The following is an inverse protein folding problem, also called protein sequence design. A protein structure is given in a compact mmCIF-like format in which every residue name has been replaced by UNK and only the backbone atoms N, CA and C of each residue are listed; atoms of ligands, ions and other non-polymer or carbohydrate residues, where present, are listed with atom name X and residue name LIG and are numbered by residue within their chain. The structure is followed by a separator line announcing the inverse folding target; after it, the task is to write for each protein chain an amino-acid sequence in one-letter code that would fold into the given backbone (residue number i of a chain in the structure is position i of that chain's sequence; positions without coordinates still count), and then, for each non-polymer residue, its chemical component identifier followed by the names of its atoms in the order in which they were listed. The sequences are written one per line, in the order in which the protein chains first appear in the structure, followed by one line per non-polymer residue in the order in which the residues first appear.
data_IF_616491545146
#
_entry.id   IF_616491545146
#
_cell.length_a   1.000
_cell.length_b   1.000
_cell.length_c   1.000
_cell.angle_alpha   90.00
_cell.angle_beta   90.00
_cell.angle_gamma   90.00
#
_symmetry.space_group_name_H-M   'P 1'
#
loop_
_entity.id
_entity.type
_entity.pdbx_description
1 polymer ?
#
# COMPACT_ATOMS: atom_id res chain seq x y z
N UNK A 1 0.06 -6.92 -10.45
CA UNK A 1 -1.11 -6.61 -10.85
C UNK A 1 -1.10 -5.23 -9.32
N UNK A 2 -1.95 -4.49 -9.83
CA UNK A 2 -2.01 -3.23 -8.81
C UNK A 2 -3.64 -3.56 -8.16
N UNK A 3 -3.19 -3.65 -6.78
CA UNK A 3 -4.19 -3.83 -6.21
C UNK A 3 -5.18 -5.73 -6.08
N UNK A 4 -4.30 -6.41 -6.60
CA UNK A 4 -5.12 -7.57 -7.07
C UNK A 4 -5.69 -7.66 -8.61
N UNK A 5 -6.25 -8.66 -8.57
CA UNK A 5 -7.23 -8.51 -9.50
C UNK A 5 -8.02 -7.63 -9.78
N UNK A 6 -8.20 -5.76 -9.10
CA UNK A 6 -9.54 -5.19 -8.78
C UNK A 6 -10.66 -5.14 -10.10
N UNK A 7 -10.21 -5.70 -11.33
CA UNK A 7 -11.08 -5.26 -12.15
C UNK A 7 -12.70 -6.18 -11.86
N UNK A 8 -12.07 -7.37 -11.31
CA UNK A 8 -12.93 -8.60 -11.02
C UNK A 8 -13.17 -8.98 -9.67
N UNK A 9 -12.47 -8.72 -8.72
CA UNK A 9 -12.74 -9.12 -7.26
C UNK A 9 -12.40 -7.05 -6.92
N UNK A 10 -12.97 -7.14 -5.30
CA UNK A 10 -12.80 -6.11 -4.74
C UNK A 10 -11.23 -5.73 -4.24
N UNK A 11 -10.66 -4.65 -4.21
CA UNK A 11 -8.92 -4.26 -4.50
C UNK A 11 -8.18 -4.92 -2.83
N UNK A 12 -7.45 -5.25 -2.98
CA UNK A 12 -6.37 -5.47 -1.67
C UNK A 12 -6.82 -6.81 -0.79
N UNK A 13 -7.39 -7.97 -1.56
CA UNK A 13 -8.47 -8.76 -0.97
C UNK A 13 -7.86 -10.10 -1.09
N UNK A 14 -7.59 -11.14 -0.28
CA UNK A 14 -6.46 -12.21 -0.59
C UNK A 14 -7.05 -12.98 -1.71
N UNK A 15 -8.23 -12.91 -1.97
CA UNK A 15 -8.84 -13.18 -3.11
C UNK A 15 -8.65 -12.84 -4.68
N UNK A 16 -8.45 -11.66 -4.21
CA UNK A 16 -7.87 -10.55 -5.76
C UNK A 16 -6.66 -11.29 -6.28
N UNK A 17 -5.79 -11.05 -5.12
CA UNK A 17 -4.29 -11.42 -5.22
C UNK A 17 -4.18 -12.60 -5.98
N UNK A 18 -4.89 -14.05 -5.43
CA UNK A 18 -4.98 -15.19 -5.64
C UNK A 18 -5.51 -15.07 -7.23
N UNK A 19 -6.60 -14.33 -7.62
CA UNK A 19 -7.02 -14.39 -8.95
C UNK A 19 -6.11 -13.94 -9.87
N UNK A 20 -5.63 -12.59 -9.58
CA UNK A 20 -4.47 -12.00 -10.25
C UNK A 20 -3.00 -12.87 -10.23
N UNK A 21 -2.62 -14.07 -9.99
CA UNK A 21 -1.33 -14.75 -9.98
C UNK A 21 -2.46 -15.88 -11.27
N UNK A 22 -3.31 -16.42 -10.43
CA UNK A 22 -3.80 -17.24 -11.62
C UNK A 22 -4.09 -17.26 -13.55
N UNK A 23 -4.46 -15.53 -13.37
CA UNK A 23 -4.14 -15.04 -14.62
C UNK A 23 -3.23 -14.37 -15.04
N UNK A 24 -1.53 -15.02 -14.46
CA UNK A 24 -0.71 -14.70 -14.91
C UNK A 24 0.10 -13.62 -14.51
N UNK A 25 -0.28 -13.10 -13.31
CA UNK A 25 0.44 -12.19 -13.00
C UNK A 25 1.74 -12.65 -12.15
N UNK A 26 3.12 -11.49 -12.12
CA UNK A 26 4.20 -12.21 -11.81
C UNK A 26 4.69 -11.05 -10.71
N UNK A 27 3.46 -10.17 -10.24
CA UNK A 27 3.88 -9.50 -9.23
C UNK A 27 2.76 -9.02 -8.94
N UNK A 28 2.23 -9.25 -7.65
CA UNK A 28 1.43 -8.79 -6.58
C UNK A 28 1.97 -7.91 -5.99
N UNK A 29 0.62 -6.02 -6.23
CA UNK A 29 1.00 -5.14 -5.45
C UNK A 29 -0.45 -4.59 -4.59
N UNK A 30 0.61 -4.75 -3.27
CA UNK A 30 -0.25 -4.24 -1.92
C UNK A 30 0.13 -2.64 -1.65
N UNK A 31 -1.39 -1.86 -1.78
CA UNK A 31 -0.90 -0.41 -0.66
C UNK A 31 -1.02 -0.69 0.57
N UNK A 32 0.17 0.04 1.65
CA UNK A 32 0.12 -0.44 2.93
C UNK A 32 -0.12 0.80 3.68
N UNK A 33 -1.21 0.47 5.03
CA UNK A 33 -1.50 1.41 5.66
C UNK A 33 -1.22 0.87 7.02
N UNK A 34 -1.04 1.53 8.23
CA UNK A 34 -0.90 1.23 9.81
C UNK A 34 -2.27 1.30 10.25
N UNK A 35 -2.89 -0.35 10.83
CA UNK A 35 -3.23 -0.13 12.14
C UNK A 35 -2.92 1.22 13.22
N UNK A 36 -3.83 1.14 14.13
CA UNK A 36 -3.41 2.09 16.13
C UNK A 36 -2.77 1.31 16.03
N UNK A 37 -2.44 -0.39 16.50
CA UNK A 37 -1.48 -1.08 17.30
C UNK A 37 -0.03 -1.54 16.62
N UNK A 38 -0.02 -0.56 15.23
CA UNK A 38 1.77 -0.94 14.67
C UNK A 38 1.15 -1.90 13.73
N UNK A 39 0.06 -2.29 12.28
CA UNK A 39 0.20 -3.28 12.07
C UNK A 39 -0.19 -2.87 10.46
N UNK A 40 0.71 -3.50 9.32
CA UNK A 40 0.99 -3.70 8.12
C UNK A 40 -0.62 -3.93 7.65
N UNK A 41 -1.40 -3.16 6.99
CA UNK A 41 -2.43 -4.08 6.43
C UNK A 41 -2.44 -3.35 5.05
N UNK A 42 -3.47 -4.01 4.05
CA UNK A 42 -3.28 -3.72 2.62
C UNK A 42 -4.41 -3.14 2.15
N UNK A 43 -4.32 -1.44 2.18
CA UNK A 43 -6.00 -0.77 1.78
C UNK A 43 -4.90 0.70 0.65
N UNK A 44 -5.48 1.42 0.15
CA UNK A 44 -5.11 2.13 -0.99
C UNK A 44 -5.19 3.90 -0.25
N UNK A 45 -6.43 3.96 0.46
CA UNK A 45 -5.93 4.66 1.46
C UNK A 45 -6.75 4.54 2.92
N UNK A 46 -5.73 5.10 3.96
CA UNK A 46 -6.22 5.49 5.12
C UNK A 46 -7.84 5.36 5.84
N UNK A 47 -8.77 5.82 4.96
CA UNK A 47 -10.00 6.06 4.81
C UNK A 47 -10.49 4.81 4.42
N UNK A 48 -11.30 4.54 5.50
CA UNK A 48 -11.86 2.98 5.19
C UNK A 48 -13.48 3.21 4.39
N UNK A 49 -14.17 4.21 4.53
CA UNK A 49 -15.59 4.19 4.11
C UNK A 49 -15.72 3.81 2.76
N UNK A 50 -14.94 3.88 2.18
CA UNK A 50 -14.48 3.77 0.50
C UNK A 50 -14.62 2.58 0.25
N UNK A 51 -13.93 1.73 0.97
CA UNK A 51 -13.57 0.27 0.42
C UNK A 51 -13.45 -0.79 1.36
N UNK A 52 -14.36 -0.02 2.30
CA UNK A 52 -15.26 -1.33 3.48
C UNK A 52 -16.41 -0.88 3.72
N UNK A 53 -16.87 -1.72 4.98
CA UNK A 53 -18.07 -1.73 5.40
C UNK A 53 -18.74 -1.12 6.75
N UNK A 54 -17.42 -0.04 6.74
CA UNK A 54 -17.35 0.24 8.61
C UNK A 54 -18.63 0.94 8.78
N UNK A 55 -19.14 1.80 7.42
CA UNK A 55 -20.33 2.17 8.31
C UNK A 55 -21.56 1.85 8.88
N UNK A 56 -21.60 0.56 8.62
CA UNK A 56 -22.55 -0.64 8.61
C UNK A 56 -22.48 -1.30 9.86
N UNK A 57 -21.15 -0.80 10.69
CA UNK A 57 -20.93 -0.93 12.34
C UNK A 57 -20.97 0.13 13.04
N UNK A 58 -22.51 -0.32 13.63
CA UNK A 58 -22.85 1.37 14.63
C UNK A 58 -21.76 0.81 16.07
N UNK A 59 -21.05 -0.10 16.15
CA UNK A 59 -19.97 -0.37 17.40
C UNK A 59 -18.62 1.17 17.00
N UNK A 60 -18.65 1.71 15.74
CA UNK A 60 -17.60 2.26 15.11
C UNK A 60 -18.18 3.95 14.70
N UNK A 61 -18.97 3.65 15.01
CA UNK A 61 -20.08 5.21 14.90
C UNK A 61 -19.22 6.75 15.47
N UNK A 62 -18.86 6.50 16.62
CA UNK A 62 -18.34 7.69 17.07
C UNK A 62 -16.53 7.72 16.75
N UNK A 63 -16.23 6.86 15.57
CA UNK A 63 -14.76 6.98 15.04
C UNK A 63 -14.62 8.19 13.90
N UNK A 64 -15.88 7.98 13.48
CA UNK A 64 -16.13 8.65 12.33
C UNK A 64 -15.48 10.34 12.43
N UNK A 65 -14.46 10.75 12.42
CA UNK A 65 -14.00 12.25 12.26
C UNK A 65 -13.64 12.98 10.99
N UNK A 66 -13.15 14.10 11.18
CA UNK A 66 -12.63 14.73 10.42
C UNK A 66 -10.91 15.19 10.14
N UNK A 67 -9.73 14.83 9.58
CA UNK A 67 -9.01 15.14 9.54
C UNK A 67 -7.56 15.94 8.17
N UNK A 68 -6.51 15.90 8.37
CA UNK A 68 -5.76 16.34 7.15
C UNK A 68 -4.91 15.07 6.83
N UNK A 69 -5.26 14.65 5.80
CA UNK A 69 -4.08 13.29 5.13
C UNK A 69 -3.58 14.02 3.62
N UNK A 70 -1.81 13.88 4.16
CA UNK A 70 -1.26 14.79 2.79
C UNK A 70 -1.80 15.71 2.57
N UNK A 71 -2.54 16.82 3.38
CA UNK A 71 -2.64 17.96 2.89
C UNK A 71 -4.02 18.42 2.80
N UNK A 72 -5.00 16.93 2.60
CA UNK A 72 -6.24 16.89 1.79
C UNK A 72 -6.88 16.88 3.21
N UNK A 73 -8.35 17.37 3.37
CA UNK A 73 -9.42 17.06 4.48
C UNK A 73 -10.22 15.99 3.78
N UNK A 74 -10.27 15.27 4.83
CA UNK A 74 -11.10 14.12 4.34
C UNK A 74 -12.05 13.87 6.05
N UNK A 75 -13.31 13.40 5.77
CA UNK A 75 -14.11 12.99 6.69
C UNK A 75 -14.53 11.60 7.04
N UNK A 76 -14.31 10.46 7.56
CA UNK A 76 -13.93 9.48 7.61
C UNK A 76 -14.33 7.96 8.60
N UNK A 77 -13.51 7.25 8.72
CA UNK A 77 -12.83 6.31 9.82
C UNK A 77 -11.46 5.81 8.89
N UNK A 78 -10.46 6.07 9.61
CA UNK A 78 -9.35 5.70 9.68
C UNK A 78 -8.28 4.60 10.61
N UNK A 79 -7.80 4.16 9.60
CA UNK A 79 -7.27 3.03 9.80
C UNK A 79 -6.08 2.80 11.20
N UNK A 80 -5.69 4.28 11.03
CA UNK A 80 -5.15 4.24 12.66
C UNK A 80 -5.84 4.52 13.84
N UNK A 81 -7.20 4.48 13.57
CA UNK A 81 -8.25 4.70 15.22
C UNK A 81 -8.61 2.78 15.22
N UNK A 82 -8.19 1.91 14.13
CA UNK A 82 -8.57 0.50 14.65
C UNK A 82 -7.09 0.03 14.90
N UNK A 83 -7.43 -1.36 15.86
CA UNK A 83 -6.28 -2.10 15.88
C UNK A 83 -6.73 -3.09 14.60
N UNK A 84 -5.74 -4.16 14.33
CA UNK A 84 -5.61 -5.10 13.53
C UNK A 84 -7.41 -6.17 13.57
N UNK A 85 -7.49 -6.46 15.03
CA UNK A 85 -8.65 -7.43 15.45
C UNK A 85 -9.85 -6.29 15.27
N UNK A 86 -10.04 -5.13 15.04
CA UNK A 86 -11.17 -4.64 14.92
C UNK A 86 -11.41 -4.49 13.52
N UNK A 87 -10.24 -4.49 12.69
CA UNK A 87 -10.54 -4.05 11.19
C UNK A 87 -10.80 -5.59 10.69
N UNK A 88 -10.36 -6.82 11.50
CA UNK A 88 -10.73 -8.49 10.87
C UNK A 88 -12.40 -8.30 11.07
N UNK A 89 -13.16 -7.48 12.11
CA UNK A 89 -14.14 -7.69 11.62
C UNK A 89 -15.09 -7.28 10.77
N UNK A 90 -14.23 -6.10 9.66
CA UNK A 90 -15.14 -5.44 8.56
C UNK A 90 -14.95 -6.05 7.47
N UNK A 91 -15.24 -5.63 6.62
CA UNK A 91 -15.28 -6.52 4.84
C UNK A 91 -15.48 -5.35 4.10
N UNK A 92 -14.16 -6.15 2.81
CA UNK A 92 -13.84 -4.86 1.64
C UNK A 92 -15.16 -5.26 1.08
N UNK A 93 -15.63 -3.81 0.30
CA UNK A 93 -16.40 -3.12 -0.66
C UNK A 93 -15.52 -2.76 -1.91
N UNK A 94 -16.20 -3.10 -3.04
CA UNK A 94 -16.03 -2.41 -4.12
C UNK A 94 -16.25 -0.37 -4.29
N UNK A 95 -14.48 -0.17 -4.49
CA UNK A 95 -14.69 1.45 -4.41
C UNK A 95 -15.40 2.11 -5.39
N UNK A 96 -15.78 1.41 -6.70
CA UNK A 96 -16.79 1.96 -7.54
C UNK A 96 -17.15 1.32 -8.69
N UNK A 97 -18.53 1.16 -8.02
CA UNK A 97 -19.67 -0.04 -8.01
C UNK A 97 -20.40 0.11 -9.56
N UNK A 98 -20.50 1.45 -9.93
CA UNK A 98 -20.91 1.65 -11.00
C UNK A 98 -20.88 1.33 -11.98
N UNK A 99 -18.93 1.30 -12.23
CA UNK A 99 -18.28 0.91 -13.21
C UNK A 99 -18.12 -0.53 -13.27
N UNK A 100 -17.96 -1.17 -12.12
CA UNK A 100 -17.62 -2.70 -11.29
C UNK A 100 -18.78 -3.48 -10.99
N UNK A 101 -20.44 -3.17 -11.23
CA UNK A 101 -21.40 -4.23 -10.52
C UNK A 101 -20.89 -5.31 -10.39
N UNK A 102 -20.24 -6.20 -11.15
CA UNK A 102 -20.15 -7.67 -11.02
C UNK A 102 -19.10 -7.55 -9.44
N UNK A 103 -18.25 -7.06 -9.47
CA UNK A 103 -17.62 -6.62 -8.12
C UNK A 103 -18.12 -6.57 -6.69
N UNK A 104 -18.92 -5.91 -7.04
CA UNK A 104 -19.87 -5.30 -6.06
C UNK A 104 -21.14 -6.22 -5.42
N UNK A 105 -21.50 -7.49 -6.32
CA UNK A 105 -21.51 -8.76 -5.74
C UNK A 105 -20.67 -9.74 -4.59
N UNK A 106 -19.82 -9.51 -4.72
CA UNK A 106 -18.56 -9.91 -3.97
C UNK A 106 -18.13 -8.91 -2.78
N UNK A 107 -19.12 -7.54 -2.23
CA UNK A 107 -19.00 -6.88 -1.21
C UNK A 107 -19.42 -7.68 0.06
N UNK A 108 -18.76 -7.29 0.73
CA UNK A 108 -18.99 -7.89 2.23
C UNK A 108 -18.24 -9.72 2.25
N UNK A 109 -18.15 -10.02 1.16
CA UNK A 109 -16.99 -11.48 1.44
C UNK A 109 -15.62 -11.45 2.03
N UNK A 110 -15.01 -10.64 2.38
CA UNK A 110 -13.80 -10.90 1.74
C UNK A 110 -13.40 -9.31 2.99
N UNK A 111 -12.19 -10.28 3.70
CA UNK A 111 -11.51 -9.76 5.10
C UNK A 111 -10.50 -8.59 4.65
N UNK A 112 -10.28 -7.56 5.34
CA UNK A 112 -8.71 -6.83 5.04
C UNK A 112 -7.33 -7.61 5.02
N UNK A 113 -6.65 -8.14 4.34
CA UNK A 113 -5.36 -8.62 4.65
C UNK A 113 -4.46 -7.91 5.55
N UNK A 114 -3.66 -8.39 6.07
CA UNK A 114 -2.43 -8.16 6.29
C UNK A 114 -1.34 -8.53 5.16
N UNK A 115 0.18 -7.53 5.21
CA UNK A 115 0.95 -7.86 4.26
C UNK A 115 1.56 -9.11 4.70
N UNK A 116 1.39 -9.97 5.67
CA UNK A 116 1.90 -11.12 6.33
C UNK A 116 1.23 -12.15 5.36
N UNK A 117 -0.53 -11.64 5.86
CA UNK A 117 -1.35 -13.12 5.23
C UNK A 117 -0.80 -12.71 3.46
N UNK A 118 -0.45 -11.55 3.12
CA UNK A 118 -0.25 -11.61 1.32
C UNK A 118 0.60 -12.11 1.56
N UNK A 119 1.91 -12.12 1.89
CA UNK A 119 3.18 -12.76 1.70
C UNK A 119 2.78 -14.30 1.90
N UNK A 120 2.09 -15.34 2.90
CA UNK A 120 1.76 -16.42 2.96
C UNK A 120 1.08 -16.98 1.82
N UNK A 121 0.16 -15.90 1.58
CA UNK A 121 -0.63 -16.51 -0.37
C UNK A 121 0.44 -16.59 -1.14
N UNK A 122 1.45 -16.03 -1.07
CA UNK A 122 2.19 -15.81 -2.53
C UNK A 122 2.85 -17.05 -2.76
N UNK A 123 3.73 -17.23 -1.25
CA UNK A 123 4.66 -18.39 -1.24
C UNK A 123 3.63 -19.88 -1.09
N UNK A 124 2.44 -19.92 -0.89
CA UNK A 124 1.89 -20.88 -1.34
C UNK A 124 1.43 -21.09 -2.99
N UNK A 125 1.07 -19.92 -3.60
CA UNK A 125 0.78 -20.01 -4.75
C UNK A 125 2.01 -20.23 -5.97
N UNK A 126 3.32 -19.98 -5.21
CA UNK A 126 4.87 -19.75 -5.80
C UNK A 126 4.91 -21.51 -5.97
N UNK A 127 4.33 -22.01 -4.79
CA UNK A 127 4.51 -23.63 -4.59
C UNK A 127 3.38 -24.19 -5.80
N UNK A 128 2.35 -24.23 -6.17
CA UNK A 128 1.08 -24.46 -6.83
C UNK A 128 1.44 -24.00 -8.12
N UNK A 129 1.61 -23.17 -8.59
CA UNK A 129 2.24 -22.58 -9.96
C UNK A 129 3.40 -22.67 -10.70
N UNK A 130 4.39 -23.28 -9.77
CA UNK A 130 5.55 -23.96 -10.06
C UNK A 130 6.46 -22.61 -10.46
N UNK A 131 6.46 -21.16 -9.82
CA UNK A 131 6.98 -20.40 -10.31
C UNK A 131 6.93 -18.88 -9.78
N UNK A 132 8.34 -18.07 -9.56
CA UNK A 132 8.49 -16.90 -8.99
C UNK A 132 7.09 -16.22 -9.23
N UNK A 133 6.59 -15.41 -7.62
CA UNK A 133 5.94 -14.51 -7.87
C UNK A 133 6.30 -13.45 -6.97
N UNK A 134 6.30 -12.52 -7.52
CA UNK A 134 6.77 -11.18 -6.35
C UNK A 134 5.59 -10.40 -5.92
N UNK A 135 6.35 -9.19 -4.91
CA UNK A 135 5.66 -8.54 -3.63
C UNK A 135 6.15 -7.22 -5.00
N UNK A 136 4.90 -5.82 -4.85
CA UNK A 136 5.57 -4.75 -4.95
C UNK A 136 4.68 -3.67 -3.96
N UNK A 137 5.12 -4.15 -3.03
CA UNK A 137 4.39 -3.36 -1.62
C UNK A 137 4.82 -1.62 -2.12
N UNK A 138 3.49 -0.59 -2.22
CA UNK A 138 3.96 0.51 -2.01
C UNK A 138 3.69 1.06 -0.43
N UNK A 139 4.18 1.72 0.41
CA UNK A 139 4.15 2.94 1.59
C UNK A 139 2.92 3.68 1.15
N UNK A 140 1.88 3.70 1.35
CA UNK A 140 0.75 5.30 1.65
C UNK A 140 0.84 6.13 2.81
N UNK A 141 1.05 7.25 2.49
CA UNK A 141 0.68 8.11 3.50
C UNK A 141 1.61 8.27 4.49
N UNK A 142 3.46 7.56 4.02
CA UNK A 142 4.09 7.76 4.60
C UNK A 142 4.56 9.15 5.77
N UNK A 143 4.29 9.94 5.83
CA UNK A 143 4.74 11.22 5.92
C UNK A 143 3.51 11.42 7.25
N UNK A 144 1.94 10.87 7.27
CA UNK A 144 1.13 10.96 7.89
C UNK A 144 1.29 10.21 8.90
N UNK A 145 1.87 8.63 8.60
CA UNK A 145 1.71 8.07 9.79
C UNK A 145 3.15 8.26 10.15
N UNK A 146 4.33 8.64 9.87
CA UNK A 146 5.17 8.79 10.92
C UNK A 146 5.22 9.89 11.79
N UNK A 147 4.32 10.81 11.49
CA UNK A 147 3.81 12.06 12.51
C UNK A 147 3.03 11.20 13.45
N UNK A 148 1.83 9.82 13.24
CA UNK A 148 1.34 9.78 14.69
C UNK A 148 2.42 8.48 15.12
N UNK A 149 3.60 8.96 15.32
CA UNK A 149 4.10 7.43 15.23
C UNK A 149 4.09 6.47 15.26
N UNK A 150 3.31 6.47 13.81
CA UNK A 150 3.33 4.42 13.74
C UNK A 150 4.05 4.50 11.99
N UNK A 151 5.38 4.95 12.03
CA UNK A 151 6.64 5.22 10.77
C UNK A 151 6.04 3.60 10.13
N UNK A 152 6.23 3.41 8.95
CA UNK A 152 5.92 2.25 8.51
C UNK A 152 7.42 1.46 7.63
N UNK A 153 8.77 1.89 7.55
CA UNK A 153 9.55 1.58 7.11
C UNK A 153 10.17 0.40 7.70
N UNK A 154 10.33 0.51 9.12
CA UNK A 154 10.70 -0.77 10.10
C UNK A 154 10.34 -1.94 10.06
N UNK A 155 8.89 -1.42 9.92
CA UNK A 155 7.69 -2.41 10.56
C UNK A 155 7.79 -3.28 8.74
N UNK A 156 7.85 -2.67 7.91
CA UNK A 156 7.96 -3.47 6.34
C UNK A 156 9.26 -4.21 5.96
N UNK A 157 10.33 -3.15 6.61
CA UNK A 157 11.63 -3.89 6.17
C UNK A 157 11.94 -5.14 7.07
N UNK A 158 11.27 -5.29 8.63
CA UNK A 158 11.34 -6.48 9.15
C UNK A 158 10.38 -7.71 8.70
N UNK A 159 9.31 -7.72 8.45
CA UNK A 159 8.59 -8.36 7.53
C UNK A 159 8.94 -9.13 6.63
N UNK A 160 9.49 -8.79 5.63
CA UNK A 160 10.13 -9.00 4.53
C UNK A 160 11.21 -9.98 4.93
N UNK A 161 11.93 -9.55 5.32
CA UNK A 161 13.23 -10.13 6.03
C UNK A 161 12.87 -11.47 6.68
N UNK A 162 12.27 -11.08 7.73
CA UNK A 162 12.16 -12.52 8.13
C UNK A 162 11.24 -13.03 7.38
N UNK A 163 10.51 -13.00 6.12
CA UNK A 163 10.50 -14.09 5.24
C UNK A 163 10.79 -14.07 4.10
N UNK A 164 11.84 -14.25 3.76
CA UNK A 164 13.51 -14.45 3.60
C UNK A 164 13.85 -13.17 2.04
N UNK A 165 12.68 -12.03 2.26
CA UNK A 165 12.82 -11.40 1.37
C UNK A 165 14.21 -10.43 1.33
N UNK A 166 15.86 -10.94 0.61
CA UNK A 166 16.74 -9.47 1.40
C UNK A 166 17.44 -9.46 0.20
N UNK A 167 17.65 -8.22 0.27
CA UNK A 167 18.96 -7.81 -1.27
C UNK A 167 18.14 -7.36 -2.33
N UNK A 168 19.16 -7.29 -3.16
CA UNK A 168 18.60 -6.47 -4.73
C UNK A 168 18.02 -8.21 -5.64
N UNK A 169 18.31 -9.09 -5.33
CA UNK A 169 17.60 -10.24 -6.16
C UNK A 169 16.71 -10.84 -5.92
N UNK A 170 16.09 -10.51 -4.34
CA UNK A 170 14.50 -10.78 -3.82
C UNK A 170 13.80 -10.39 -4.97
N UNK A 171 12.51 -11.26 -4.99
CA UNK A 171 11.87 -10.79 -6.39
C UNK A 171 10.73 -10.11 -5.45
N UNK A 172 11.30 -8.89 -5.07
CA UNK A 172 10.50 -7.83 -4.41
C UNK A 172 10.75 -6.21 -5.17
N UNK A 173 9.83 -5.01 -4.94
CA UNK A 173 10.31 -3.68 -5.45
C UNK A 173 9.59 -3.49 -3.86
N UNK A 174 9.75 -2.23 -3.44
CA UNK A 174 9.40 -1.47 -2.34
C UNK A 174 8.78 -0.24 -3.28
N UNK A 175 7.74 0.52 -3.34
CA UNK A 175 7.40 1.40 -3.90
C UNK A 175 7.08 2.68 -3.00
N UNK A 176 7.04 4.03 -3.19
CA UNK A 176 6.17 5.37 -2.70
C UNK A 176 6.33 6.18 -3.31
N UNK A 177 5.36 7.39 -3.61
CA UNK A 177 5.35 8.70 -3.92
C UNK A 177 6.38 9.45 -2.97
N UNK A 178 6.52 9.53 -1.59
CA UNK A 178 7.58 10.16 -0.70
C UNK A 178 8.94 9.76 -1.23
N UNK A 179 10.09 10.77 -1.00
CA UNK A 179 11.00 10.59 -1.01
C UNK A 179 12.03 10.12 -0.01
N UNK A 180 11.68 10.98 1.06
CA UNK A 180 12.46 10.72 2.32
C UNK A 180 12.15 9.15 3.00
N UNK A 181 11.23 8.61 2.95
CA UNK A 181 10.82 7.06 3.25
C UNK A 181 11.78 6.30 2.55
N UNK A 182 11.78 6.33 1.21
CA UNK A 182 12.51 5.51 0.30
C UNK A 182 14.05 5.97 0.33
N UNK A 183 14.46 6.99 0.95
CA UNK A 183 15.61 7.15 1.15
C UNK A 183 16.47 6.57 3.03
N UNK A 184 15.24 6.49 3.66
CA UNK A 184 15.54 5.63 4.84
C UNK A 184 15.44 4.13 4.73
N UNK A 185 14.27 4.07 3.49
CA UNK A 185 14.45 2.39 3.40
C UNK A 185 15.57 2.43 2.86
N UNK A 186 16.37 2.59 2.08
CA UNK A 186 18.19 2.62 1.47
C UNK A 186 18.78 2.57 2.05
N UNK A 187 18.38 2.76 3.67
CA UNK A 187 19.15 3.10 4.91
C UNK A 187 18.95 1.14 5.60
N UNK A 188 18.15 0.39 5.54
CA UNK A 188 17.43 -0.41 6.05
C UNK A 188 17.71 -1.44 5.27
N UNK A 189 17.83 -1.46 4.05
CA UNK A 189 17.74 -2.76 3.18
C UNK A 189 17.97 -2.63 1.75
N UNK A 190 18.88 -3.92 1.02
CA UNK A 190 19.04 -3.78 -0.29
C UNK A 190 17.65 -4.36 -1.23
N UNK A 191 16.71 -4.50 -0.75
CA UNK A 191 15.80 -4.76 -1.49
C UNK A 191 15.68 -3.56 -2.72
N UNK A 192 15.41 -3.85 -3.73
CA UNK A 192 15.34 -2.63 -4.92
C UNK A 192 14.11 -1.58 -4.81
N UNK A 193 14.27 -0.34 -4.66
CA UNK A 193 12.82 0.77 -3.96
C UNK A 193 12.94 1.52 -5.42
N UNK A 194 11.51 1.61 -5.95
CA UNK A 194 10.77 2.27 -7.01
C UNK A 194 10.39 3.80 -6.33
N UNK A 195 10.54 4.85 -6.82
CA UNK A 195 9.90 6.27 -7.05
C UNK A 195 9.19 6.08 -7.67
N UNK A 196 7.71 6.31 -6.92
CA UNK A 196 6.50 6.98 -7.87
C UNK A 196 6.70 8.30 -8.18
N UNK A 197 5.68 8.83 -9.40
CA UNK A 197 5.59 9.77 -9.68
C UNK A 197 4.39 10.42 -9.97
N UNK A 198 3.98 11.32 -9.55
CA UNK A 198 2.39 11.83 -9.71
C UNK A 198 2.73 13.13 -10.40
N UNK A 199 1.53 14.09 -9.67
CA UNK A 199 1.62 15.47 -9.92
C UNK A 199 2.44 16.25 -9.04
N UNK A 200 3.05 17.80 -9.29
CA UNK A 200 3.20 18.67 -8.24
C UNK A 200 4.16 18.24 -7.63
N UNK A 201 4.15 17.95 -5.86
CA UNK A 201 5.03 17.92 -5.36
C UNK A 201 5.26 16.51 -4.67
N UNK A 202 5.73 15.34 -4.12
CA UNK A 202 5.92 14.72 -3.19
C UNK A 202 5.51 15.46 -1.70
N UNK A 203 4.20 14.63 -1.20
CA UNK A 203 4.21 15.30 0.21
C UNK A 203 5.09 15.49 1.06
N UNK A 204 6.20 14.54 1.57
CA UNK A 204 7.28 14.81 2.43
C UNK A 204 7.73 16.05 1.96
N UNK A 205 8.14 16.51 1.12
CA UNK A 205 8.79 17.52 0.43
C UNK A 205 7.78 18.92 0.52
N UNK A 206 6.89 18.96 0.37
CA UNK A 206 5.89 19.96 0.76
C UNK A 206 5.85 20.14 1.96
N UNK A 207 5.42 19.17 2.90
CA UNK A 207 5.31 19.16 4.21
C UNK A 207 6.31 19.42 5.42
N UNK A 208 7.98 19.36 4.60
CA UNK A 208 8.82 20.00 5.11
C UNK A 208 9.17 21.84 4.64
N UNK A 209 8.26 22.06 3.73
CA UNK A 209 8.52 23.45 3.31
C UNK A 209 9.54 23.23 2.26
N UNK A 210 10.12 22.69 1.50
CA UNK A 210 10.84 22.28 0.21
C UNK A 210 10.13 22.96 -0.97
N UNK A 211 10.77 22.28 -2.20
CA UNK A 211 10.48 23.15 -3.54
C UNK A 211 9.95 21.93 -4.16
N UNK A 212 10.73 20.91 -4.30
CA UNK A 212 11.23 19.69 -4.77
C UNK A 212 9.76 19.11 -5.51
N UNK A 213 9.85 19.15 -7.06
CA UNK A 213 8.39 18.71 -7.85
C UNK A 213 9.02 17.30 -8.39
N UNK A 214 7.90 16.83 -8.55
CA UNK A 214 7.94 15.39 -9.73
C UNK A 214 8.44 16.03 -11.01
N UNK A 215 8.44 16.67 -11.77
CA UNK A 215 8.85 17.18 -12.94
C UNK A 215 10.08 17.23 -12.65
N UNK A 216 11.18 18.40 -11.73
CA UNK A 216 11.91 18.28 -11.57
C UNK A 216 12.87 16.83 -11.51
N UNK A 217 12.36 16.11 -11.02
CA UNK A 217 12.44 14.69 -10.66
C UNK A 217 13.21 14.01 -11.93
N UNK A 218 11.97 14.11 -12.60
CA UNK A 218 12.22 13.73 -13.90
C UNK A 218 13.09 14.30 -15.09
N UNK A 219 13.42 15.07 -14.44
CA UNK A 219 14.78 15.62 -15.50
C UNK A 219 16.22 15.28 -15.45
N UNK A 220 17.16 15.29 -16.41
CA UNK A 220 18.20 14.04 -16.42
C UNK A 220 19.29 14.32 -14.94
N UNK A 221 19.03 15.59 -14.57
CA UNK A 221 19.59 15.95 -13.31
C UNK A 221 19.13 15.36 -12.04
N UNK A 222 17.40 15.55 -11.67
CA UNK A 222 16.97 14.80 -11.18
C UNK A 222 16.86 13.14 -10.81
N UNK A 223 16.93 12.71 -12.37
CA UNK A 223 17.12 11.34 -12.56
C UNK A 223 18.34 10.84 -11.97
N UNK A 224 19.32 11.30 -12.18
CA UNK A 224 20.73 11.00 -11.13
C UNK A 224 20.67 11.06 -10.08
N UNK A 225 19.64 12.20 -8.95
CA UNK A 225 19.73 11.84 -7.79
C UNK A 225 18.42 10.89 -7.24
N UNK A 226 17.55 10.48 -8.03
CA UNK A 226 17.09 9.22 -7.66
C UNK A 226 17.50 8.01 -7.34
N UNK A 227 18.53 8.15 -8.38
CA UNK A 227 19.32 6.76 -8.75
C UNK A 227 19.90 6.40 -7.58
N UNK A 228 20.40 7.82 -6.88
CA UNK A 228 21.18 7.25 -5.66
C UNK A 228 20.78 6.40 -4.38
N UNK A 229 19.09 6.37 -4.57
CA UNK A 229 18.44 5.97 -3.44
C UNK A 229 17.25 4.71 -4.31
N UNK A 230 17.10 4.83 -5.64
CA UNK A 230 15.70 4.27 -5.82
C UNK A 230 16.61 3.10 -7.26
N UNK A 231 16.30 2.14 -7.41
CA UNK A 231 16.67 1.28 -8.55
C UNK A 231 15.58 1.90 -9.82
N UNK A 232 14.43 2.22 -9.66
CA UNK A 232 13.63 2.93 -10.58
C UNK A 232 12.43 3.64 -10.03
N UNK A 233 12.15 3.94 -11.55
CA UNK A 233 10.86 5.27 -11.26
C UNK A 233 9.67 4.77 -12.00
N UNK A 234 8.56 4.84 -11.47
CA UNK A 234 7.36 4.82 -11.99
C UNK A 234 6.35 5.84 -11.90
N UNK A 235 6.49 6.78 -13.08
CA UNK A 235 5.53 7.62 -13.51
C UNK A 235 3.88 7.65 -14.03
N UNK A 236 3.00 8.11 -12.97
CA UNK A 236 2.20 8.26 -13.83
C UNK A 236 1.83 8.62 -15.08
N UNK A 237 0.99 7.64 -15.82
CA UNK A 237 0.12 7.77 -17.27
C UNK A 237 -0.51 9.12 -17.74
#
# INVERSE_FOLDING_TARGET
AHRGASGYVPEHTLGAYALAVMMGADYVEPDLVMTRDGKLVARHDNELGLTTDVAQHPEFADRKRTQKVDGVELTGWFSEDFTLAELKTLRAIERIPTIRPGNARLDGTFEIPTLQEIIDLVKSLQISQQRTIGLYPEIKHGTHFQRLGLAMERPLVKTLHRNGYLGPRAPVFIQSFEVNNLKELKRLTGIRLVQLYGSGQPYDQQAAGGSLTYAEMATAKGLRQVARYAYGVGPDK
#
